data_IF_537113895735
#
_entry.id   IF_537113895735
#
_cell.length_a   1.000
_cell.length_b   1.000
_cell.length_c   1.000
_cell.angle_alpha   90.00
_cell.angle_beta   90.00
_cell.angle_gamma   90.00
#
_symmetry.space_group_name_H-M   'P 1'
#
loop_
_entity.id
_entity.type
_entity.pdbx_description
1 polymer ?
#
# COMPACT_ATOMS: atom_id res chain seq x y z
N UNK A 1 -18.07 -1.76 9.57
CA UNK A 1 -17.62 -2.15 8.87
C UNK A 1 -16.53 -3.16 9.61
N UNK A 2 -16.65 -4.70 9.66
CA UNK A 2 -15.44 -5.36 10.46
C UNK A 2 -14.42 -4.57 9.86
N UNK A 3 -13.20 -4.09 10.35
CA UNK A 3 -12.41 -3.95 9.72
C UNK A 3 -11.35 -5.17 10.05
N UNK A 4 -11.47 -6.38 9.32
CA UNK A 4 -10.58 -7.53 8.88
C UNK A 4 -9.39 -6.79 8.57
N UNK A 5 -8.23 -7.03 9.30
CA UNK A 5 -7.10 -6.73 9.29
C UNK A 5 -6.38 -6.85 7.99
N UNK A 6 -6.27 -5.30 7.80
CA UNK A 6 -5.97 -5.23 6.06
C UNK A 6 -4.31 -5.20 6.37
N UNK A 7 -4.16 -5.94 5.19
CA UNK A 7 -2.95 -6.67 4.96
C UNK A 7 -1.81 -5.16 4.53
N UNK A 8 -0.43 -5.02 5.29
CA UNK A 8 0.09 -4.42 4.68
C UNK A 8 0.72 -3.82 3.21
N UNK A 9 0.67 -5.01 2.54
CA UNK A 9 0.82 -5.69 1.69
C UNK A 9 -0.35 -4.78 0.51
N UNK A 10 -1.58 -4.63 0.93
CA UNK A 10 -2.76 -3.83 0.34
C UNK A 10 -2.34 -2.66 0.27
N UNK A 11 -1.91 -2.24 1.18
CA UNK A 11 -1.96 -0.65 1.43
C UNK A 11 -0.64 -0.05 0.60
N UNK A 12 0.14 -1.29 0.68
CA UNK A 12 1.62 -0.89 -0.52
C UNK A 12 1.30 -0.91 -2.05
N UNK A 13 -0.38 -1.89 -2.63
CA UNK A 13 -0.65 -2.03 -3.66
C UNK A 13 -1.77 -0.57 -3.87
N UNK A 14 -2.75 -0.28 -3.29
CA UNK A 14 -3.40 0.63 -2.96
C UNK A 14 -2.19 1.79 -3.50
N UNK A 15 -1.40 2.28 -2.60
CA UNK A 15 -0.23 3.56 -2.94
C UNK A 15 0.27 3.82 -3.98
N UNK A 16 1.03 2.53 -4.71
CA UNK A 16 1.77 2.34 -5.86
C UNK A 16 0.14 3.13 -6.86
N UNK A 17 -0.82 2.47 -6.84
CA UNK A 17 -2.25 2.60 -7.94
C UNK A 17 -2.23 4.28 -7.97
N UNK A 18 -2.74 4.66 -6.54
CA UNK A 18 -3.32 5.68 -6.34
C UNK A 18 -2.06 7.24 -6.85
N UNK A 19 -0.74 6.91 -6.58
CA UNK A 19 0.61 7.44 -6.99
C UNK A 19 0.53 8.66 -5.80
N UNK A 20 0.28 7.85 -4.36
CA UNK A 20 -0.18 9.05 -3.41
C UNK A 20 1.48 8.62 -2.89
N UNK A 21 2.11 9.78 -2.46
CA UNK A 21 3.15 10.12 -1.31
C UNK A 21 2.97 11.07 -0.81
N UNK A 22 4.22 11.52 0.40
CA UNK A 22 4.05 12.48 1.60
C UNK A 22 3.45 12.13 2.51
N UNK A 23 4.17 13.19 3.57
CA UNK A 23 3.24 12.81 5.17
C UNK A 23 2.12 12.98 5.25
N UNK A 24 0.77 13.46 4.02
CA UNK A 24 -0.02 12.56 4.83
C UNK A 24 -0.77 11.57 4.68
N UNK A 25 0.45 10.65 3.62
CA UNK A 25 0.03 9.73 3.39
C UNK A 25 0.68 8.62 4.33
N UNK A 26 1.54 8.96 4.93
CA UNK A 26 2.47 8.49 5.68
C UNK A 26 1.69 8.31 7.19
N UNK A 27 1.46 9.54 7.39
CA UNK A 27 0.01 9.78 8.31
C UNK A 27 -1.37 9.19 8.26
N UNK A 28 -1.76 8.36 7.08
CA UNK A 28 -2.43 7.94 6.94
C UNK A 28 -2.19 5.95 7.04
N UNK A 29 -1.02 5.97 6.56
CA UNK A 29 -0.27 4.37 6.76
C UNK A 29 -0.57 4.08 8.27
N UNK A 30 0.26 5.00 8.99
CA UNK A 30 0.40 4.78 10.64
C UNK A 30 -0.77 4.56 11.38
N UNK A 31 -1.90 5.14 10.77
CA UNK A 31 -3.07 4.86 11.18
C UNK A 31 -3.92 3.65 10.99
N UNK A 32 -3.64 3.47 9.59
CA UNK A 32 -4.25 1.80 9.11
C UNK A 32 -3.86 0.71 9.87
N UNK A 33 -2.10 0.98 9.54
CA UNK A 33 -1.31 -0.51 10.24
C UNK A 33 -1.47 -0.12 11.68
N UNK A 34 -2.21 0.86 12.60
CA UNK A 34 -2.32 0.78 13.89
C UNK A 34 -1.24 1.49 14.80
N UNK A 35 -0.19 1.82 14.25
CA UNK A 35 0.71 2.58 14.69
C UNK A 35 0.75 3.61 15.78
N UNK A 36 -0.68 4.26 14.96
CA UNK A 36 -1.36 5.55 15.53
C UNK A 36 -2.74 5.42 15.88
N UNK A 37 -3.13 5.38 16.95
CA UNK A 37 -4.87 4.94 17.67
C UNK A 37 -6.06 6.05 16.66
N UNK A 38 -5.47 7.45 16.24
CA UNK A 38 -5.87 8.42 15.98
C UNK A 38 -5.04 9.27 14.76
N UNK A 39 -6.00 9.75 13.51
CA UNK A 39 -6.00 10.64 12.89
C UNK A 39 -5.50 11.91 13.56
N UNK A 40 -5.54 12.37 14.45
CA UNK A 40 -5.26 13.68 15.26
C UNK A 40 -3.69 13.31 15.56
N UNK A 41 -3.13 12.23 16.33
CA UNK A 41 -2.14 11.78 16.28
C UNK A 41 -0.96 11.69 15.76
N UNK A 42 -1.48 11.14 14.60
CA UNK A 42 -0.49 11.10 13.26
C UNK A 42 -0.34 11.93 12.51
N UNK A 43 -1.26 12.68 12.58
CA UNK A 43 -1.00 14.48 12.15
C UNK A 43 -0.25 15.43 12.72
N UNK A 44 -0.26 15.13 13.88
CA UNK A 44 0.68 15.76 14.88
C UNK A 44 2.40 15.36 14.81
N UNK A 45 2.13 13.63 14.42
CA UNK A 45 3.60 12.96 14.00
C UNK A 45 4.29 13.59 13.11
N UNK A 46 3.16 13.64 12.07
CA UNK A 46 4.02 13.93 10.63
C UNK A 46 3.72 15.66 9.96
N UNK A 47 3.49 16.50 11.30
CA UNK A 47 3.23 18.09 11.01
C UNK A 47 2.43 18.44 9.87
N UNK A 48 1.38 17.68 9.16
CA UNK A 48 0.02 17.51 8.88
C UNK A 48 -1.22 17.97 9.35
N UNK A 49 -2.36 18.69 8.72
CA UNK A 49 -3.19 18.56 9.28
C UNK A 49 -4.25 17.28 9.49
N UNK A 50 -4.99 17.04 10.43
CA UNK A 50 -6.03 15.68 10.53
C UNK A 50 -6.70 15.55 9.55
N UNK A 51 -7.66 16.80 8.62
CA UNK A 51 -8.10 16.19 7.61
C UNK A 51 -7.43 16.12 6.53
N UNK A 52 -6.19 16.14 6.22
CA UNK A 52 -5.14 15.61 5.46
C UNK A 52 -5.51 13.91 5.23
N UNK A 53 -4.65 13.35 6.73
CA UNK A 53 -4.96 12.11 7.17
C UNK A 53 -5.83 11.75 6.69
N UNK A 54 -7.27 12.23 7.39
CA UNK A 54 -8.41 11.25 7.43
C UNK A 54 -9.03 11.26 5.57
N UNK A 55 -8.34 11.71 4.89
CA UNK A 55 -9.05 12.09 3.67
C UNK A 55 -8.08 11.29 2.29
N UNK A 56 -6.53 10.91 3.05
CA UNK A 56 -5.74 10.27 2.63
C UNK A 56 -6.29 8.80 2.74
N UNK A 57 -6.36 8.38 3.56
CA UNK A 57 -6.76 6.71 4.81
C UNK A 57 -8.00 6.93 3.82
N UNK A 58 -9.32 7.64 3.79
CA UNK A 58 -10.39 7.21 2.51
C UNK A 58 -10.05 6.56 1.41
N UNK A 59 -8.87 8.02 0.76
CA UNK A 59 -8.56 6.94 -0.39
C UNK A 59 -7.72 6.20 -0.62
N UNK A 60 -7.00 5.77 0.36
CA UNK A 60 -6.41 4.42 0.28
C UNK A 60 -7.48 3.02 0.78
N UNK A 61 -8.23 2.93 1.69
CA UNK A 61 -9.72 2.05 2.02
C UNK A 61 -10.56 2.11 1.11
N UNK A 62 -10.92 2.97 0.29
CA UNK A 62 -11.14 2.79 -0.99
C UNK A 62 -11.10 2.40 -2.07
N UNK A 63 -9.42 2.02 -2.23
CA UNK A 63 -8.68 1.52 -3.44
C UNK A 63 -8.74 -0.43 -2.29
N UNK A 64 -8.48 -0.24 -1.26
CA UNK A 64 -7.99 -1.45 -1.00
C UNK A 64 -9.38 -2.31 -0.54
N UNK A 65 -10.49 -1.57 -0.68
CA UNK A 65 -11.83 -2.05 -0.70
C UNK A 65 -12.14 -2.72 -2.69
N UNK A 66 -11.88 -2.00 -3.47
CA UNK A 66 -11.15 -2.41 -5.15
C UNK A 66 -10.88 -3.94 -4.72
N UNK A 67 -11.37 -5.56 -5.26
CA UNK A 67 -10.40 -6.22 -4.78
C UNK A 67 -8.89 -6.50 -5.38
N UNK A 68 -8.18 -6.57 -4.72
CA UNK A 68 -7.13 -7.59 -5.17
C UNK A 68 -6.96 -8.77 -5.47
N UNK A 69 -6.95 -9.50 -6.56
CA UNK A 69 -6.35 -10.73 -6.89
C UNK A 69 -5.03 -10.74 -6.51
N UNK A 70 -4.21 -11.44 -5.35
CA UNK A 70 -2.56 -12.19 -5.18
C UNK A 70 -2.63 -13.38 -6.46
N UNK A 71 -1.80 -13.58 -7.23
CA UNK A 71 -1.71 -14.45 -7.83
C UNK A 71 -0.52 -14.68 -7.74
N UNK A 72 -0.10 -15.94 -7.63
CA UNK A 72 0.94 -16.57 -7.81
C UNK A 72 1.19 -17.13 -9.50
N UNK A 73 2.22 -17.15 -10.26
CA UNK A 73 2.24 -17.20 -11.28
C UNK A 73 4.20 -18.01 -11.43
N UNK A 74 4.22 -19.46 -11.83
CA UNK A 74 5.18 -20.29 -12.06
C UNK A 74 5.45 -19.61 -13.22
N UNK A 75 7.16 -19.06 -13.69
CA UNK A 75 7.15 -18.45 -15.22
C UNK A 75 8.50 -19.11 -15.18
N UNK A 76 8.68 -19.55 -16.77
CA UNK A 76 9.85 -19.76 -16.98
C UNK A 76 11.20 -18.26 -16.86
N UNK A 77 12.39 -18.92 -17.04
CA UNK A 77 13.19 -17.46 -16.43
C UNK A 77 13.41 -16.60 -17.72
N UNK A 78 13.45 -17.07 -18.66
CA UNK A 78 13.28 -16.18 -19.83
C UNK A 78 12.08 -14.92 -20.05
N UNK A 79 11.09 -15.69 -19.33
CA UNK A 79 9.63 -14.64 -18.77
C UNK A 79 10.00 -13.31 -17.92
N UNK A 80 10.47 -13.70 -17.25
CA UNK A 80 10.82 -12.67 -15.93
C UNK A 80 10.93 -11.30 -16.58
N UNK A 81 11.73 -10.68 -17.38
CA UNK A 81 12.19 -9.57 -18.00
C UNK A 81 10.85 -9.36 -18.46
N UNK A 82 10.05 -9.52 -19.49
CA UNK A 82 8.70 -9.52 -19.71
C UNK A 82 7.58 -9.24 -18.80
N UNK A 83 7.76 -9.96 -17.62
CA UNK A 83 6.53 -9.76 -16.68
C UNK A 83 6.96 -8.47 -15.95
N UNK A 84 8.43 -8.19 -15.56
CA UNK A 84 8.97 -7.15 -15.07
C UNK A 84 8.46 -5.72 -15.95
N UNK A 85 8.60 -5.67 -17.63
CA UNK A 85 8.49 -5.02 -17.95
C UNK A 85 6.82 -4.63 -17.95
N UNK A 86 5.31 -5.48 -18.19
CA UNK A 86 4.22 -5.25 -17.72
C UNK A 86 4.01 -5.04 -16.62
N UNK A 87 4.42 -5.51 -15.47
CA UNK A 87 3.79 -4.84 -14.20
C UNK A 87 4.46 -3.70 -14.21
N UNK A 88 5.87 -2.89 -14.74
CA UNK A 88 5.61 -1.30 -14.81
C UNK A 88 5.26 -0.48 -15.38
N UNK A 89 4.34 -0.99 -16.58
CA UNK A 89 3.27 0.20 -17.47
C UNK A 89 2.49 -0.50 -16.69
N UNK A 90 1.63 -1.09 -16.02
CA UNK A 90 1.05 -1.58 -15.35
C UNK A 90 0.84 -0.33 -14.14
N UNK A 91 2.22 -0.04 -13.71
CA UNK A 91 2.64 0.82 -12.27
C UNK A 91 2.88 0.35 -10.88
N UNK A 92 2.82 -1.25 -11.52
CA UNK A 92 2.92 -2.52 -10.63
C UNK A 92 4.56 -2.46 -10.45
N UNK A 93 5.02 -2.89 -9.32
CA UNK A 93 6.53 -3.66 -9.05
C UNK A 93 6.34 -4.76 -8.54
N UNK A 94 7.40 -5.81 -9.17
CA UNK A 94 7.47 -7.17 -8.64
C UNK A 94 8.48 -7.26 -7.30
N UNK A 95 7.36 -7.70 -6.32
CA UNK A 95 7.92 -7.79 -4.74
C UNK A 95 8.95 -9.00 -4.97
N UNK A 96 10.34 -9.19 -4.64
CA UNK A 96 11.36 -9.57 -4.31
C UNK A 96 10.77 -10.18 -3.15
N UNK A 97 9.98 -11.52 -2.38
CA UNK A 97 10.65 -11.89 -1.00
C UNK A 97 12.04 -11.99 -1.09
N UNK A 98 12.36 -11.62 -0.39
CA UNK A 98 14.14 -11.75 0.39
C UNK A 98 13.37 -12.65 1.26
N UNK A 99 14.09 -14.06 0.46
CA UNK A 99 14.11 -15.43 1.27
C UNK A 99 15.55 -15.03 1.95
N UNK A 100 15.97 -14.47 3.11
CA UNK A 100 16.57 -14.38 3.98
C UNK A 100 16.95 -15.86 4.86
N UNK A 101 17.78 -16.44 3.61
CA UNK A 101 18.29 -17.92 4.32
C UNK A 101 18.38 -18.14 5.59
N UNK A 102 17.63 -18.97 6.09
CA UNK A 102 18.03 -20.10 7.21
C UNK A 102 17.32 -21.47 6.84
#
# INVERSE_FOLDING_TARGET
>A
MPADDINPKQIYAALARLRMNGRACDGAIDVLTKVCDTYAAAAQKHGVTRAAVSQAAKRILAEVEREFVEVEVRLPKDKLLALEEWLVGQGGAMLTSSVTGR
#
